data_IF_143641072880
#
_entry.id   IF_143641072880
#
_cell.length_a   1.000
_cell.length_b   1.000
_cell.length_c   1.000
_cell.angle_alpha   90.00
_cell.angle_beta   90.00
_cell.angle_gamma   90.00
#
_symmetry.space_group_name_H-M   'P 1'
#
loop_
_entity.id
_entity.type
_entity.pdbx_description
1 polymer ?
#
# COMPACT_ATOMS: atom_id res chain seq x y z
N UNK A 1 -71.67 -48.26 -12.66
CA UNK A 1 -71.59 -48.16 -13.50
C UNK A 1 -71.90 -46.53 -13.65
N UNK A 2 -70.97 -45.55 -14.24
CA UNK A 2 -71.21 -43.95 -14.48
C UNK A 2 -71.17 -43.38 -13.73
N UNK A 3 -70.27 -42.39 -13.34
CA UNK A 3 -69.61 -41.33 -13.84
C UNK A 3 -70.51 -39.39 -13.22
N UNK A 4 -69.64 -38.98 -12.50
CA UNK A 4 -67.97 -38.91 -12.72
C UNK A 4 -68.19 -37.16 -12.02
N UNK A 5 -68.74 -36.89 -11.07
CA UNK A 5 -68.61 -35.30 -10.25
C UNK A 5 -67.32 -34.54 -10.17
N UNK A 6 -66.82 -33.54 -10.91
CA UNK A 6 -66.34 -32.71 -10.10
C UNK A 6 -65.26 -31.94 -10.84
N UNK A 7 -65.91 -30.25 -11.09
CA UNK A 7 -65.36 -29.01 -11.92
C UNK A 7 -64.19 -29.03 -11.00
N UNK A 8 -63.08 -29.28 -10.87
CA UNK A 8 -61.48 -28.96 -10.24
C UNK A 8 -61.64 -27.62 -10.77
N UNK A 9 -61.84 -26.29 -10.08
CA UNK A 9 -61.13 -24.92 -10.24
C UNK A 9 -59.58 -24.75 -9.88
N UNK A 10 -58.80 -24.85 -11.36
CA UNK A 10 -57.27 -25.03 -11.08
C UNK A 10 -57.16 -23.05 -10.81
N UNK A 11 -57.27 -23.21 -9.24
CA UNK A 11 -56.27 -21.84 -8.32
C UNK A 11 -55.25 -21.76 -8.86
N UNK A 12 -54.38 -21.06 -9.98
CA UNK A 12 -53.01 -20.51 -10.15
C UNK A 12 -52.48 -19.87 -9.19
N UNK A 13 -51.97 -20.28 -7.96
CA UNK A 13 -51.06 -19.53 -7.08
C UNK A 13 -50.39 -19.45 -7.96
N UNK A 14 -49.80 -18.14 -8.44
CA UNK A 14 -48.79 -17.84 -8.50
C UNK A 14 -47.93 -17.23 -7.19
N UNK A 15 -47.11 -18.13 -7.04
CA UNK A 15 -46.64 -18.04 -6.00
C UNK A 15 -45.00 -17.06 -6.26
N UNK A 16 -44.88 -15.73 -6.02
CA UNK A 16 -43.90 -14.92 -6.58
C UNK A 16 -42.85 -15.04 -5.31
N UNK A 17 -42.10 -16.00 -5.71
CA UNK A 17 -41.28 -16.28 -5.16
C UNK A 17 -40.28 -15.20 -5.06
N UNK A 18 -40.19 -14.21 -4.86
CA UNK A 18 -39.55 -13.07 -4.68
C UNK A 18 -38.24 -13.74 -3.99
N UNK A 19 -36.92 -13.88 -5.21
CA UNK A 19 -35.18 -14.58 -4.84
C UNK A 19 -35.28 -12.99 -4.35
N UNK A 20 -35.22 -12.96 -2.82
CA UNK A 20 -34.62 -11.61 -2.74
C UNK A 20 -33.10 -12.14 -2.74
N UNK A 21 -32.29 -11.18 -4.01
CA UNK A 21 -30.76 -11.38 -4.32
C UNK A 21 -30.50 -11.20 -3.07
N UNK A 22 -29.65 -12.32 -2.00
CA UNK A 22 -29.42 -11.55 -0.92
C UNK A 22 -27.95 -11.18 -1.54
N UNK A 23 -27.85 -9.62 -1.31
CA UNK A 23 -26.52 -8.67 -1.50
C UNK A 23 -25.38 -9.66 -0.90
N UNK A 24 -23.94 -9.84 -1.23
CA UNK A 24 -22.75 -10.25 -0.82
C UNK A 24 -22.08 -9.14 -0.14
N UNK A 25 -22.05 -8.80 1.26
CA UNK A 25 -21.24 -7.95 2.01
C UNK A 25 -19.97 -8.01 2.09
N UNK A 26 -18.97 -6.88 1.80
CA UNK A 26 -17.56 -6.91 1.67
C UNK A 26 -17.35 -5.36 2.89
N UNK A 27 -16.47 -6.09 3.91
CA UNK A 27 -16.10 -4.37 4.42
C UNK A 27 -14.85 -4.69 4.68
N UNK A 28 -14.73 -3.33 3.94
CA UNK A 28 -13.30 -3.00 3.68
C UNK A 28 -12.37 -2.07 4.71
N UNK A 29 -11.19 -2.01 5.07
CA UNK A 29 -10.78 -1.43 6.20
C UNK A 29 -9.87 -0.25 5.70
N UNK A 30 -10.01 0.79 6.22
CA UNK A 30 -9.22 1.94 6.22
C UNK A 30 -8.57 2.83 7.05
N UNK A 31 -7.61 3.56 6.60
CA UNK A 31 -6.56 3.79 7.67
C UNK A 31 -6.41 5.23 8.17
N UNK A 32 -7.53 6.34 7.08
CA UNK A 32 -7.41 7.74 7.76
C UNK A 32 -9.16 8.13 7.13
N UNK A 33 -9.68 9.67 7.61
CA UNK A 33 -10.73 9.87 6.90
C UNK A 33 -11.05 10.23 5.35
N UNK A 34 -9.50 10.91 5.13
CA UNK A 34 -9.65 10.44 3.58
C UNK A 34 -9.64 9.36 2.53
N UNK A 35 -8.87 8.68 3.89
CA UNK A 35 -9.89 7.31 2.92
C UNK A 35 -10.99 6.43 3.26
N UNK A 36 -11.51 6.90 4.04
CA UNK A 36 -13.19 6.72 4.26
C UNK A 36 -14.15 7.19 3.56
N UNK A 37 -13.73 8.61 3.32
CA UNK A 37 -14.16 9.44 2.54
C UNK A 37 -14.35 8.59 1.12
N UNK A 38 -12.94 8.23 0.47
CA UNK A 38 -12.75 7.31 -0.70
C UNK A 38 -13.54 6.55 -1.06
N UNK A 39 -13.45 5.58 0.43
CA UNK A 39 -14.46 4.21 0.50
C UNK A 39 -15.75 4.32 0.15
N UNK A 40 -16.48 5.60 1.21
CA UNK A 40 -18.01 5.55 1.08
C UNK A 40 -18.54 6.11 -0.14
N UNK A 41 -17.63 6.73 -1.03
CA UNK A 41 -18.00 6.90 -2.46
C UNK A 41 -17.57 5.85 -3.28
N UNK A 42 -16.90 5.04 -3.51
CA UNK A 42 -16.89 3.54 -3.81
C UNK A 42 -17.96 2.91 -3.48
N UNK A 43 -18.70 2.68 -2.06
CA UNK A 43 -19.67 1.99 -1.63
C UNK A 43 -20.89 2.72 -2.08
N UNK A 44 -21.05 3.90 -2.58
CA UNK A 44 -22.06 4.83 -3.01
C UNK A 44 -22.54 3.95 -4.45
N UNK A 45 -21.27 4.20 -5.04
CA UNK A 45 -21.43 3.57 -6.75
C UNK A 45 -21.46 2.59 -6.89
N UNK A 46 -20.87 1.24 -5.86
CA UNK A 46 -20.96 0.07 -5.77
C UNK A 46 -22.51 -0.24 -5.83
N UNK A 47 -23.11 -0.08 -4.64
CA UNK A 47 -24.25 0.24 -5.03
C UNK A 47 -25.37 0.09 -5.95
N UNK A 48 -25.36 2.03 -6.67
CA UNK A 48 -26.01 2.23 -7.32
C UNK A 48 -25.56 1.11 -8.80
N UNK A 49 -24.85 0.48 -8.87
CA UNK A 49 -24.52 -0.33 -10.05
C UNK A 49 -24.80 -1.30 -10.05
N UNK A 50 -25.46 -1.95 -8.93
CA UNK A 50 -26.28 -3.29 -7.64
C UNK A 50 -25.43 -4.60 -9.07
N UNK A 51 -24.37 -4.35 -8.73
CA UNK A 51 -23.30 -5.89 -8.94
C UNK A 51 -23.27 -6.83 -8.07
N UNK A 52 -24.14 -6.91 -7.52
CA UNK A 52 -24.64 -8.04 -7.02
C UNK A 52 -23.94 -8.29 -5.40
N UNK A 53 -23.24 -6.90 -4.71
CA UNK A 53 -21.94 -7.02 -3.88
C UNK A 53 -22.78 -5.63 -3.31
N UNK A 54 -22.16 -5.69 -2.41
CA UNK A 54 -22.60 -4.38 -1.20
C UNK A 54 -21.09 -3.92 -0.58
N UNK A 55 -20.42 -2.80 -0.86
CA UNK A 55 -19.26 -2.45 0.07
C UNK A 55 -19.59 -1.78 1.36
N UNK A 56 -18.71 -2.06 2.71
CA UNK A 56 -19.13 -1.31 3.53
C UNK A 56 -17.83 -0.92 4.04
N UNK A 57 -17.42 0.20 4.91
CA UNK A 57 -16.11 0.74 5.18
C UNK A 57 -16.25 1.01 6.65
N UNK A 58 -14.89 0.81 7.01
CA UNK A 58 -14.39 0.51 8.79
C UNK A 58 -13.23 0.70 8.80
N UNK A 59 -13.21 2.43 9.58
CA UNK A 59 -11.82 2.44 10.28
C UNK A 59 -11.33 2.34 11.06
N UNK A 60 -9.65 1.49 10.91
CA UNK A 60 -9.20 1.29 11.92
C UNK A 60 -8.05 2.30 12.41
N UNK A 61 -8.10 2.19 13.53
CA UNK A 61 -6.50 2.89 14.19
C UNK A 61 -5.02 3.03 13.88
N UNK A 62 -5.07 1.79 13.38
CA UNK A 62 -3.73 1.50 12.96
C UNK A 62 -3.43 0.36 11.89
N UNK A 63 -2.57 -0.51 11.20
CA UNK A 63 -2.51 -1.25 9.96
C UNK A 63 -2.86 -2.68 11.27
N UNK A 64 -2.22 -2.57 12.22
CA UNK A 64 -2.53 -3.61 12.83
C UNK A 64 -3.33 -3.96 13.48
N UNK A 65 -4.91 -3.06 13.85
CA UNK A 65 -5.72 -2.62 14.06
C UNK A 65 -6.83 -3.38 13.21
N UNK A 66 -6.60 -2.57 11.88
CA UNK A 66 -6.89 -3.79 10.71
C UNK A 66 -6.87 -4.73 10.52
N UNK A 67 -6.03 -5.21 10.68
CA UNK A 67 -5.58 -7.14 10.92
C UNK A 67 -6.16 -7.61 11.48
N UNK A 68 -6.19 -6.98 13.26
CA UNK A 68 -6.86 -7.52 14.41
C UNK A 68 -8.29 -7.92 13.91
N UNK A 69 -9.15 -6.43 13.35
CA UNK A 69 -10.98 -6.68 12.67
C UNK A 69 -10.77 -7.79 11.82
N UNK A 70 -9.89 -7.90 10.85
CA UNK A 70 -10.04 -9.06 9.67
C UNK A 70 -10.08 -10.55 10.42
N UNK A 71 -9.15 -10.36 11.22
CA UNK A 71 -9.19 -11.81 11.51
C UNK A 71 -9.95 -12.11 13.03
N UNK A 72 -10.44 -10.64 13.12
CA UNK A 72 -12.07 -10.81 14.33
C UNK A 72 -13.19 -11.10 13.17
N UNK A 73 -12.90 -11.35 12.25
CA UNK A 73 -14.60 -10.57 11.57
C UNK A 73 -15.20 -9.75 11.24
N UNK A 74 -14.76 -8.49 11.75
CA UNK A 74 -15.16 -6.84 11.66
C UNK A 74 -14.75 -6.63 10.60
N UNK A 75 -13.78 -6.87 9.72
CA UNK A 75 -13.38 -6.39 8.66
C UNK A 75 -13.16 -7.99 7.64
N UNK A 76 -13.21 -7.28 6.35
CA UNK A 76 -13.13 -8.41 5.27
C UNK A 76 -11.56 -8.40 4.49
N UNK A 77 -11.32 -6.90 3.77
CA UNK A 77 -9.85 -6.94 3.87
C UNK A 77 -9.24 -5.67 3.59
N UNK A 78 -8.05 -5.76 3.25
CA UNK A 78 -6.91 -4.63 3.31
C UNK A 78 -6.02 -4.76 2.18
N UNK A 79 -5.43 -3.16 1.28
CA UNK A 79 -4.54 -3.59 0.66
C UNK A 79 -2.93 -3.47 1.49
N UNK A 80 -2.43 -4.25 1.45
CA UNK A 80 -0.55 -4.21 2.30
C UNK A 80 0.24 -3.90 1.20
N UNK A 81 1.23 -3.07 1.92
CA UNK A 81 2.74 -3.31 0.99
C UNK A 81 3.55 -4.44 1.48
N UNK A 82 4.64 -5.03 0.45
CA UNK A 82 5.30 -6.45 0.25
C UNK A 82 5.55 -6.45 2.10
N UNK A 83 6.05 -5.76 2.95
CA UNK A 83 6.41 -5.81 4.67
C UNK A 83 5.52 -6.25 5.30
N UNK A 84 3.61 -5.48 5.37
CA UNK A 84 2.63 -5.55 5.60
C UNK A 84 2.37 -7.10 5.49
N UNK A 85 2.43 -7.39 4.27
CA UNK A 85 1.85 -8.78 3.81
C UNK A 85 2.52 -10.39 4.54
N UNK A 86 3.47 -9.73 5.17
CA UNK A 86 4.38 -10.63 6.36
C UNK A 86 3.93 -11.07 7.53
N UNK A 87 3.62 -9.89 8.15
CA UNK A 87 2.76 -10.03 9.35
C UNK A 87 1.51 -10.09 9.21
N UNK A 88 0.74 -9.86 7.89
CA UNK A 88 -0.62 -10.37 7.76
C UNK A 88 -0.56 -12.43 7.57
N UNK A 89 0.37 -12.43 7.23
CA UNK A 89 0.13 -14.02 7.14
C UNK A 89 0.66 -14.85 7.96
N UNK A 90 1.70 -14.07 8.28
CA UNK A 90 2.71 -15.02 9.53
C UNK A 90 1.81 -15.12 11.08
N UNK A 91 1.03 -13.61 11.32
CA UNK A 91 0.83 -13.29 12.53
C UNK A 91 -1.05 -13.14 12.50
N UNK A 92 -1.36 -12.86 11.64
CA UNK A 92 -2.67 -12.90 11.69
C UNK A 92 -3.54 -14.40 10.80
N UNK A 93 -2.79 -14.96 10.13
CA UNK A 93 -3.17 -16.57 9.34
C UNK A 93 -3.93 -15.64 7.94
N UNK A 94 -3.85 -14.38 6.98
CA UNK A 94 -4.14 -14.01 6.34
C UNK A 94 -3.79 -14.51 5.08
N UNK A 95 -4.66 -14.67 3.88
CA UNK A 95 -4.29 -14.76 2.93
C UNK A 95 -4.10 -13.99 1.98
N UNK A 96 -3.08 -13.40 0.59
CA UNK A 96 -3.64 -12.62 -0.53
C UNK A 96 -4.30 -12.82 -1.61
N UNK A 97 -4.94 -12.27 -1.40
CA UNK A 97 -6.83 -12.78 -3.05
C UNK A 97 -6.17 -11.93 -3.99
N UNK A 98 -5.80 -10.58 -3.82
CA UNK A 98 -5.72 -9.85 -5.51
C UNK A 98 -4.23 -8.62 -5.25
N UNK A 99 -3.31 -9.04 -6.02
CA UNK A 99 -1.99 -7.86 -6.44
C UNK A 99 -2.81 -6.97 -7.47
N UNK A 100 -1.99 -6.02 -6.91
CA UNK A 100 -1.73 -4.60 -8.01
C UNK A 100 -0.87 -4.44 -8.75
N UNK A 101 -1.71 -4.55 -10.34
CA UNK A 101 -0.42 -4.77 -11.51
C UNK A 101 -0.06 -3.31 -11.82
N UNK A 102 0.80 -2.83 -11.81
CA UNK A 102 0.92 -1.32 -12.56
C UNK A 102 1.32 -1.35 -14.00
N UNK A 103 1.38 -2.38 -15.13
CA UNK A 103 1.53 -2.16 -15.70
C UNK A 103 0.82 -3.71 -16.41
N UNK A 104 0.76 -3.92 -18.05
CA UNK A 104 -0.07 -4.72 -18.45
C UNK A 104 0.19 -6.44 -17.73
N UNK A 105 0.89 -6.50 -17.67
CA UNK A 105 1.14 -7.96 -16.43
C UNK A 105 2.18 -8.24 -15.62
N UNK A 106 2.57 -6.90 -15.07
CA UNK A 106 4.15 -6.80 -13.47
C UNK A 106 3.11 -6.65 -12.49
N UNK A 107 3.47 -7.49 -11.61
CA UNK A 107 2.69 -7.40 -10.28
C UNK A 107 4.20 -7.19 -9.07
N UNK A 108 5.06 -6.41 -9.56
CA UNK A 108 6.55 -6.37 -8.97
C UNK A 108 6.92 -4.65 -9.85
N UNK A 109 7.63 -4.33 -8.70
CA UNK A 109 7.98 -2.70 -8.97
C UNK A 109 9.22 -2.56 -8.43
N UNK A 110 10.03 -1.57 -8.95
CA UNK A 110 11.48 -1.65 -8.60
C UNK A 110 11.55 -0.50 -7.24
N UNK A 111 11.74 -0.46 -6.39
CA UNK A 111 12.97 0.11 -4.99
C UNK A 111 14.35 0.44 -5.72
N UNK A 112 14.23 2.16 -5.19
CA UNK A 112 14.66 2.75 -5.49
C UNK A 112 15.10 3.78 -4.75
N UNK A 113 16.68 4.42 -4.84
CA UNK A 113 17.07 5.81 -4.13
C UNK A 113 16.90 6.93 -5.04
N UNK A 114 16.81 8.03 -4.18
CA UNK A 114 16.45 8.97 -4.87
C UNK A 114 17.04 10.11 -4.53
N UNK A 115 17.38 10.93 -5.30
CA UNK A 115 18.15 12.45 -4.57
C UNK A 115 17.71 13.49 -5.57
N UNK A 116 18.02 15.15 -4.97
CA UNK A 116 18.05 16.30 -5.48
C UNK A 116 19.45 16.18 -5.89
N UNK A 117 20.43 16.53 -5.22
CA UNK A 117 22.28 16.94 -5.32
C UNK A 117 23.63 16.17 -5.09
N UNK A 118 24.08 16.23 -5.97
CA UNK A 118 25.45 15.52 -5.81
C UNK A 118 26.70 17.06 -4.92
N UNK A 119 27.89 16.11 -4.22
CA UNK A 119 27.87 14.72 -4.46
C UNK A 119 27.61 13.70 -3.22
N UNK A 120 26.08 13.26 -3.31
CA UNK A 120 25.85 11.97 -2.52
C UNK A 120 25.69 10.81 -3.33
N UNK A 121 26.45 9.62 -2.48
CA UNK A 121 26.57 8.23 -3.16
C UNK A 121 26.07 7.01 -2.01
N UNK A 122 24.96 6.25 -2.71
CA UNK A 122 24.45 5.07 -2.06
C UNK A 122 25.39 4.50 -1.20
N UNK A 123 26.61 4.08 -1.10
CA UNK A 123 28.01 3.51 -1.00
C UNK A 123 28.55 4.58 0.64
N UNK A 124 28.01 5.68 0.30
CA UNK A 124 28.29 6.60 2.03
C UNK A 124 26.91 7.26 2.05
N UNK A 125 25.90 6.80 3.24
CA UNK A 125 24.82 7.42 3.82
C UNK A 125 25.51 7.93 5.02
N UNK A 126 26.62 7.68 5.41
CA UNK A 126 26.87 8.42 7.03
C UNK A 126 26.47 9.66 7.36
N UNK A 127 25.66 10.14 8.06
CA UNK A 127 25.28 11.47 9.04
C UNK A 127 25.01 12.44 7.32
N UNK A 128 24.25 11.67 6.59
CA UNK A 128 22.98 12.59 5.42
C UNK A 128 21.56 12.11 6.47
N UNK A 129 20.50 12.93 5.48
CA UNK A 129 19.09 12.91 5.96
C UNK A 129 18.19 11.93 5.04
N UNK A 130 17.24 11.29 5.63
CA UNK A 130 16.75 10.37 5.19
C UNK A 130 15.43 10.03 4.63
N UNK A 131 14.56 10.47 3.85
CA UNK A 131 13.23 10.15 3.92
C UNK A 131 12.87 8.75 3.74
N UNK A 132 11.87 8.20 4.63
CA UNK A 132 11.56 6.50 4.62
C UNK A 132 10.02 7.15 4.60
N UNK A 133 9.53 6.13 3.82
CA UNK A 133 7.78 5.89 3.35
C UNK A 133 7.04 5.38 4.75
N UNK A 134 7.92 4.48 5.56
CA UNK A 134 7.31 4.33 6.90
C UNK A 134 8.15 2.84 7.17
N UNK A 135 8.25 2.85 8.79
CA UNK A 135 8.53 1.72 9.25
C UNK A 135 7.82 0.58 8.91
N UNK A 136 8.52 -0.49 8.21
CA UNK A 136 8.58 -2.15 7.88
C UNK A 136 7.93 -2.30 6.54
N UNK A 137 7.75 -0.84 5.80
CA UNK A 137 7.48 -0.96 4.41
C UNK A 137 8.59 -1.44 3.21
N UNK A 138 7.99 -1.80 2.38
CA UNK A 138 9.25 -2.73 1.53
C UNK A 138 10.50 -1.52 0.31
N UNK A 139 9.98 -0.76 -0.13
CA UNK A 139 11.05 0.38 -0.51
C UNK A 139 11.37 1.43 0.39
N UNK A 140 10.88 1.90 1.21
CA UNK A 140 11.54 2.93 2.23
C UNK A 140 11.99 2.22 3.36
N UNK A 141 11.98 0.85 3.78
CA UNK A 141 12.95 0.13 4.91
C UNK A 141 13.23 -1.01 4.95
N UNK A 142 12.86 -1.85 4.45
CA UNK A 142 13.36 -3.48 4.28
C UNK A 142 14.18 -3.67 3.36
N UNK A 143 14.03 -2.78 2.33
CA UNK A 143 14.91 -3.28 0.97
C UNK A 143 16.03 -1.92 1.61
N UNK A 144 16.24 -0.90 1.81
CA UNK A 144 17.06 -0.38 1.99
C UNK A 144 17.94 -0.43 2.98
N UNK A 145 17.49 -0.96 4.22
CA UNK A 145 17.81 -1.12 5.61
C UNK A 145 18.60 -2.82 5.09
N UNK A 146 18.08 -3.86 4.33
CA UNK A 146 18.77 -4.63 4.38
C UNK A 146 20.41 -4.44 3.35
N UNK A 147 19.99 -3.49 2.13
CA UNK A 147 21.28 -3.35 1.33
C UNK A 147 22.03 -2.39 2.61
N UNK A 148 21.71 -1.54 3.52
CA UNK A 148 23.14 -0.95 4.48
C UNK A 148 23.78 -1.73 4.81
N UNK A 149 23.03 -3.11 6.13
CA UNK A 149 23.67 -3.95 6.35
C UNK A 149 24.35 -4.73 5.29
N UNK A 150 24.17 -5.06 3.99
CA UNK A 150 25.13 -6.06 3.14
C UNK A 150 25.90 -5.29 2.53
N UNK A 151 25.98 -3.91 3.05
CA UNK A 151 27.44 -2.77 2.36
C UNK A 151 27.53 -2.59 3.17
N UNK A 152 27.98 -3.34 4.76
CA UNK A 152 28.22 -2.58 5.88
C UNK A 152 28.13 -1.49 6.43
N UNK A 153 27.52 -0.59 5.78
CA UNK A 153 27.21 0.39 6.81
C UNK A 153 26.69 0.40 8.07
N UNK A 154 25.81 -0.75 7.91
CA UNK A 154 25.29 -1.08 9.21
C UNK A 154 25.29 -2.21 9.84
N UNK A 155 25.54 -2.14 11.08
CA UNK A 155 25.99 -3.89 11.84
C UNK A 155 24.99 -3.35 13.11
N UNK A 156 23.78 -4.33 12.89
CA UNK A 156 23.26 -4.98 13.55
C UNK A 156 23.23 -5.93 14.64
N UNK A 157 22.94 -5.77 15.79
CA UNK A 157 23.70 -6.56 16.92
C UNK A 157 21.96 -6.78 17.79
N UNK A 158 21.61 -7.94 17.86
CA UNK A 158 20.39 -8.02 18.62
C UNK A 158 18.96 -8.03 17.97
N UNK A 159 19.21 -8.06 16.37
CA UNK A 159 18.84 -7.44 15.47
C UNK A 159 17.99 -6.04 15.80
N UNK A 160 18.50 -5.33 16.11
CA UNK A 160 17.86 -3.80 16.28
C UNK A 160 17.99 -2.72 15.34
N UNK A 161 17.78 -3.16 13.83
CA UNK A 161 18.05 -2.57 13.19
C UNK A 161 17.25 -1.05 13.01
N UNK A 162 16.80 -0.46 14.05
CA UNK A 162 16.44 0.89 14.23
C UNK A 162 17.26 1.72 14.94
N UNK A 163 17.55 1.44 15.85
CA UNK A 163 19.58 1.94 16.44
C UNK A 163 20.21 1.88 15.54
N UNK A 164 20.60 0.76 15.14
CA UNK A 164 21.66 0.84 13.79
C UNK A 164 21.40 1.59 12.76
N UNK A 165 20.42 1.90 12.66
CA UNK A 165 19.98 3.02 11.23
C UNK A 165 19.75 4.26 11.73
N UNK A 166 19.39 4.87 13.15
CA UNK A 166 19.32 6.27 13.64
C UNK A 166 20.75 6.30 13.48
N UNK A 167 21.50 5.70 14.40
CA UNK A 167 23.21 6.06 14.29
C UNK A 167 23.76 6.02 12.99
N UNK A 168 23.25 5.69 11.81
CA UNK A 168 24.34 5.59 10.37
C UNK A 168 23.35 7.09 10.09
N UNK A 169 22.28 7.95 10.03
CA UNK A 169 21.40 8.88 9.75
C UNK A 169 21.88 10.09 10.74
N UNK A 170 21.66 11.08 10.02
CA UNK A 170 22.02 12.55 10.95
C UNK A 170 20.52 12.59 11.21
N UNK A 171 19.48 12.71 10.81
CA UNK A 171 17.92 13.24 11.07
C UNK A 171 17.25 12.37 9.87
N UNK A 172 16.11 11.49 9.99
CA UNK A 172 15.37 10.90 9.32
C UNK A 172 13.92 11.25 9.12
N UNK A 173 13.12 11.16 8.35
CA UNK A 173 11.82 11.11 8.49
C UNK A 173 11.26 9.52 8.70
N UNK A 174 10.74 8.37 9.44
CA UNK A 174 10.42 7.10 9.03
C UNK A 174 9.23 7.03 9.88
N UNK A 175 8.12 7.36 9.16
CA UNK A 175 6.95 7.03 9.78
C UNK A 175 6.47 5.88 10.71
N UNK A 176 5.73 5.55 11.98
CA UNK A 176 5.66 4.91 12.66
C UNK A 176 7.20 4.96 13.75
N UNK A 177 8.25 4.99 13.40
CA UNK A 177 9.13 4.50 14.00
C UNK A 177 9.01 5.12 15.48
N UNK A 178 8.26 6.30 16.12
CA UNK A 178 8.57 6.67 17.58
C UNK A 178 7.30 5.69 18.18
N UNK A 179 6.44 4.67 17.24
CA UNK A 179 6.00 3.52 18.11
C UNK A 179 6.64 2.29 18.30
N UNK A 180 7.98 2.18 18.23
CA UNK A 180 9.34 1.28 18.04
C UNK A 180 9.63 1.29 19.41
N UNK A 181 9.69 0.54 20.61
CA UNK A 181 10.48 0.38 21.70
C UNK A 181 11.92 0.69 20.96
N UNK A 182 12.57 1.56 22.02
CA UNK A 182 13.86 1.53 21.95
C UNK A 182 14.29 2.82 20.95
N UNK A 183 13.34 3.76 20.16
CA UNK A 183 13.33 3.77 18.66
C UNK A 183 14.70 5.49 18.92
N UNK A 184 15.80 5.84 17.93
CA UNK A 184 16.05 6.75 18.22
C UNK A 184 15.40 8.18 17.78
N UNK A 185 15.07 9.19 18.33
CA UNK A 185 14.30 10.62 18.47
C UNK A 185 14.80 11.04 17.01
N UNK A 186 15.62 11.07 16.66
CA UNK A 186 16.42 11.30 15.48
C UNK A 186 15.71 10.60 14.17
N UNK A 187 15.00 9.54 14.27
CA UNK A 187 14.64 8.74 12.64
C UNK A 187 13.39 9.56 12.88
N UNK A 188 12.31 10.42 13.77
CA UNK A 188 11.64 11.37 13.29
C UNK A 188 11.82 12.88 13.58
N UNK A 189 12.57 13.01 13.50
CA UNK A 189 13.34 14.24 13.60
C UNK A 189 12.73 15.03 12.38
N UNK A 190 12.74 14.31 11.32
CA UNK A 190 12.33 15.67 9.56
C UNK A 190 11.06 15.09 9.65
N UNK A 191 10.24 14.55 10.22
CA UNK A 191 8.90 14.52 10.29
C UNK A 191 7.62 15.86 10.25
N UNK A 192 6.49 16.11 9.90
CA UNK A 192 6.84 17.37 10.12
C UNK A 192 4.86 17.09 10.39
N UNK A 193 4.35 16.01 10.41
CA UNK A 193 2.55 15.89 10.99
C UNK A 193 2.11 16.18 10.14
N UNK A 194 0.30 16.57 10.34
CA UNK A 194 -0.53 17.02 9.51
C UNK A 194 -0.15 18.69 8.84
N UNK A 195 -1.19 19.02 8.95
CA UNK A 195 -1.07 20.55 8.32
C UNK A 195 -1.21 21.47 9.71
N UNK A 196 -1.38 21.11 10.95
CA UNK A 196 -1.78 21.57 12.00
C UNK A 196 -0.40 21.64 13.14
N UNK A 197 0.67 20.57 12.85
CA UNK A 197 1.73 19.82 13.08
C UNK A 197 1.49 19.05 14.22
N UNK A 198 0.54 18.34 14.16
CA UNK A 198 -0.30 17.10 15.23
C UNK A 198 0.20 15.77 14.50
N UNK A 199 0.56 14.72 14.96
CA UNK A 199 0.51 13.66 14.51
C UNK A 199 1.58 13.56 13.45
N UNK A 200 3.12 14.20 14.28
CA UNK A 200 4.33 13.93 14.38
C UNK A 200 4.81 12.43 13.84
N UNK A 201 5.45 11.44 13.06
CA UNK A 201 5.75 11.05 12.61
C UNK A 201 4.77 9.11 13.00
N UNK A 202 3.48 9.89 12.79
CA UNK A 202 2.77 8.88 12.74
C UNK A 202 2.31 7.66 12.10
N UNK A 203 2.01 6.71 11.50
CA UNK A 203 2.35 5.75 10.86
C UNK A 203 1.19 5.39 10.50
N UNK A 204 1.04 6.15 8.98
CA UNK A 204 0.22 6.59 7.95
C UNK A 204 -0.44 7.58 7.52
N UNK A 205 -1.96 7.99 6.95
CA UNK A 205 -1.75 9.48 5.90
C UNK A 205 -1.51 10.36 6.76
N UNK A 206 -1.93 10.38 8.20
CA UNK A 206 -1.86 11.91 9.06
C UNK A 206 -0.59 12.32 9.17
N UNK A 207 0.76 11.58 9.00
CA UNK A 207 1.85 12.02 8.72
C UNK A 207 2.15 12.72 6.82
N UNK A 208 2.30 13.48 6.43
CA UNK A 208 2.29 14.38 5.04
C UNK A 208 3.50 14.10 4.98
N UNK A 209 5.07 13.37 5.11
CA UNK A 209 5.06 12.35 5.11
C UNK A 209 5.84 10.83 4.70
N UNK A 210 4.55 10.74 5.31
CA UNK A 210 4.21 8.75 4.99
C UNK A 210 3.72 9.09 3.39
N UNK A 211 3.81 7.57 3.14
CA UNK A 211 3.73 6.90 1.54
C UNK A 211 5.29 7.17 0.82
N UNK A 212 4.83 6.65 -0.12
CA UNK A 212 6.13 7.26 -1.43
C UNK A 212 6.13 8.64 -1.56
N UNK A 213 4.72 8.84 -2.10
CA UNK A 213 4.80 11.00 -2.28
C UNK A 213 5.28 11.16 -1.12
N UNK A 214 4.77 11.12 0.03
CA UNK A 214 5.06 11.99 1.72
C UNK A 214 6.85 11.79 1.43
N UNK A 215 7.20 10.27 1.28
CA UNK A 215 9.02 10.28 1.27
C UNK A 215 9.44 11.15 0.17
N UNK A 216 9.02 11.34 -0.53
CA UNK A 216 9.57 11.59 -2.19
C UNK A 216 9.03 13.53 -1.51
N UNK A 217 8.40 13.54 -1.09
CA UNK A 217 8.19 15.31 -0.38
C UNK A 217 8.98 15.62 0.53
N UNK A 218 9.54 14.87 1.07
CA UNK A 218 10.72 15.11 2.65
C UNK A 218 11.50 15.16 1.91
N UNK A 219 12.01 14.73 0.86
CA UNK A 219 13.56 15.38 -0.08
C UNK A 219 12.81 16.51 -1.18
N UNK A 220 11.99 16.49 -1.66
CA UNK A 220 11.50 17.86 -2.48
C UNK A 220 11.90 18.87 -1.43
N UNK A 221 10.86 19.04 -0.26
CA UNK A 221 10.89 20.27 0.69
C UNK A 221 12.64 20.42 1.59
N UNK A 222 13.54 20.03 1.09
CA UNK A 222 14.75 19.86 1.92
C UNK A 222 14.92 19.44 3.26
N UNK A 223 14.30 18.53 4.20
CA UNK A 223 14.50 17.76 4.91
C UNK A 223 15.13 16.30 4.75
N UNK A 224 15.17 16.18 3.83
CA UNK A 224 16.18 14.77 3.29
C UNK A 224 17.21 15.43 2.32
N UNK A 225 18.22 14.07 2.42
CA UNK A 225 19.16 14.24 1.11
C UNK A 225 19.00 12.96 0.03
N UNK A 226 18.56 11.76 0.60
CA UNK A 226 17.68 10.62 -0.04
C UNK A 226 16.27 10.47 -0.05
N UNK A 227 16.03 9.84 -0.64
CA UNK A 227 14.44 9.48 -0.59
C UNK A 227 14.86 7.94 -1.06
N UNK A 228 13.92 6.89 -0.32
CA UNK A 228 13.76 5.56 -0.69
C UNK A 228 12.20 5.47 -1.00
N UNK A 229 12.18 4.84 -2.26
CA UNK A 229 10.75 5.04 -2.90
C UNK A 229 10.79 3.85 -4.10
N UNK A 230 9.71 4.06 -4.70
CA UNK A 230 9.38 3.01 -5.93
C UNK A 230 9.77 3.79 -7.30
N UNK A 231 10.22 3.23 -8.16
CA UNK A 231 10.60 3.95 -9.33
C UNK A 231 9.61 4.72 -9.85
N UNK A 232 8.36 4.81 -9.94
CA UNK A 232 7.59 5.52 -10.66
C UNK A 232 7.22 7.13 -10.24
N UNK A 233 7.46 7.21 -8.66
CA UNK A 233 7.22 8.21 -7.78
C UNK A 233 7.70 9.29 -8.23
N UNK A 234 8.85 9.40 -8.90
CA UNK A 234 9.57 10.67 -9.19
C UNK A 234 8.43 11.31 -10.27
N UNK A 235 7.46 10.07 -11.26
CA UNK A 235 7.19 10.82 -12.69
C UNK A 235 5.69 11.47 -12.06
N UNK A 236 5.12 10.54 -10.86
CA UNK A 236 4.08 10.47 -10.67
C UNK A 236 3.64 11.87 -9.76
N UNK A 237 4.78 12.71 -9.54
CA UNK A 237 4.83 13.70 -8.42
C UNK A 237 5.48 15.01 -9.21
N UNK A 238 5.56 14.90 -10.72
CA UNK A 238 6.76 15.67 -11.51
C UNK A 238 6.13 16.02 -12.58
N UNK A 239 6.22 17.23 -13.34
CA UNK A 239 5.91 17.26 -14.72
C UNK A 239 4.87 17.49 -14.82
N UNK A 240 3.51 18.29 -13.83
CA UNK A 240 2.64 18.31 -13.80
C UNK A 240 0.95 16.76 -13.66
N UNK A 241 2.15 15.88 -13.18
CA UNK A 241 1.59 14.85 -12.81
C UNK A 241 0.63 14.77 -11.33
N UNK A 242 1.16 15.78 -10.32
CA UNK A 242 0.59 16.28 -9.26
C UNK A 242 0.34 17.44 -9.04
N UNK A 243 -1.24 17.88 -8.99
CA UNK A 243 -1.44 18.82 -8.98
C UNK A 243 -1.57 19.84 -7.20
N UNK A 244 -0.80 18.98 -6.22
CA UNK A 244 -0.84 19.47 -4.81
C UNK A 244 0.54 20.67 -5.30
N UNK A 245 -0.01 21.13 -4.20
CA UNK A 245 1.23 22.75 -4.33
C UNK A 245 2.12 22.46 -3.74
N UNK A 246 2.71 20.96 -3.44
CA UNK A 246 4.17 20.83 -3.28
C UNK A 246 5.40 20.39 -4.69
N UNK A 247 4.22 20.19 -5.42
CA UNK A 247 4.45 19.13 -6.63
C UNK A 247 5.03 20.01 -7.59
N UNK A 248 3.80 21.19 -8.33
CA UNK A 248 3.22 21.73 -9.09
C UNK A 248 4.84 22.64 -10.50
N UNK A 249 5.32 22.43 -9.59
CA UNK A 249 6.70 23.35 -9.87
C UNK A 249 7.88 22.34 -10.12
N UNK A 250 7.54 20.92 -9.91
CA UNK A 250 9.06 20.27 -10.31
C UNK A 250 9.11 19.38 -11.34
N UNK A 251 10.55 18.95 -11.93
CA UNK A 251 10.65 18.20 -13.15
C UNK A 251 11.71 17.21 -12.89
N UNK A 252 11.21 15.81 -13.19
CA UNK A 252 11.68 14.64 -12.54
C UNK A 252 13.18 14.77 -13.47
N UNK A 253 13.78 15.42 -14.28
CA UNK A 253 15.69 15.90 -14.79
C UNK A 253 15.81 16.08 -13.38
N UNK A 254 15.44 17.07 -12.27
CA UNK A 254 16.32 17.70 -11.32
C UNK A 254 16.72 16.24 -10.31
N UNK A 255 15.83 15.28 -10.46
CA UNK A 255 16.15 14.15 -9.61
C UNK A 255 16.87 12.70 -10.22
N UNK A 256 18.11 12.27 -9.55
CA UNK A 256 18.83 11.16 -9.36
C UNK A 256 18.54 9.92 -8.72
N UNK A 257 18.78 8.21 -9.48
CA UNK A 257 18.93 7.44 -8.70
C UNK A 257 20.12 7.46 -8.49
N UNK A 258 20.23 6.69 -6.81
CA UNK A 258 21.87 6.28 -6.77
C UNK A 258 21.56 5.04 -6.59
N UNK A 259 22.60 4.18 -7.13
CA UNK A 259 22.83 2.75 -8.00
C UNK A 259 23.55 1.82 -6.77
N UNK A 260 23.40 0.47 -6.59
CA UNK A 260 24.15 -0.33 -5.99
C UNK A 260 25.93 -0.15 -6.09
N UNK A 261 26.15 0.36 -7.40
CA UNK A 261 27.75 -0.01 -7.64
C UNK A 261 28.09 1.60 -7.06
N UNK A 262 27.36 2.81 -6.39
CA UNK A 262 27.60 3.63 -6.63
C UNK A 262 27.91 5.00 -7.23
N UNK A 263 27.35 4.38 -8.45
CA UNK A 263 26.89 5.30 -9.94
C UNK A 263 25.80 6.35 -9.42
N UNK A 264 25.70 7.14 -10.39
CA UNK A 264 23.89 7.81 -10.45
C UNK A 264 23.44 7.80 -11.42
N UNK A 265 22.08 7.91 -11.92
CA UNK A 265 21.67 7.07 -12.50
C UNK A 265 20.06 8.64 -13.15
N UNK A 266 19.95 8.60 -14.02
CA UNK A 266 18.48 9.19 -14.57
C UNK A 266 17.50 8.58 -14.06
N UNK A 267 16.46 9.37 -13.61
CA UNK A 267 15.41 8.36 -12.90
C UNK A 267 14.35 7.58 -14.11
N UNK A 268 15.23 7.48 -15.41
CA UNK A 268 14.56 6.86 -16.43
C UNK A 268 15.39 5.38 -16.56
N UNK A 269 16.25 5.42 -15.87
CA UNK A 269 16.92 4.48 -16.03
C UNK A 269 16.91 2.89 -14.69
N UNK A 270 16.03 3.00 -14.20
CA UNK A 270 15.54 2.75 -12.92
C UNK A 270 15.94 0.56 -12.83
N UNK A 271 15.03 0.22 -14.09
CA UNK A 271 15.41 -0.77 -14.25
C UNK A 271 16.99 -1.69 -14.34
N UNK A 272 18.20 -0.99 -14.53
CA UNK A 272 19.72 -0.70 -13.94
C UNK A 272 19.91 -0.30 -13.27
N UNK A 273 18.95 0.83 -12.03
CA UNK A 273 20.03 1.23 -11.26
C UNK A 273 18.33 1.51 -10.48
N UNK A 274 18.46 0.16 -9.42
CA UNK A 274 17.78 -0.05 -8.33
C UNK A 274 17.92 -0.80 -7.56
N UNK A 275 17.50 -0.53 -5.96
CA UNK A 275 17.67 -1.06 -4.50
C UNK A 275 17.18 -3.06 -5.00
N UNK A 276 16.28 -3.10 -5.71
CA UNK A 276 15.79 -4.31 -5.62
C UNK A 276 14.02 -4.47 -6.55
N UNK A 277 13.91 -5.62 -7.18
CA UNK A 277 12.60 -6.05 -7.37
C UNK A 277 11.85 -6.47 -6.98
N UNK A 278 10.82 -5.94 -5.97
CA UNK A 278 9.39 -6.44 -4.69
C UNK A 278 8.09 -6.84 -5.72
N UNK A 279 7.54 -7.50 -4.90
CA UNK A 279 6.37 -7.73 -4.72
C UNK A 279 5.58 -6.37 -4.79
N UNK A 280 4.31 -6.13 -5.61
CA UNK A 280 3.02 -5.71 -5.91
C UNK A 280 2.57 -5.80 -4.08
N UNK A 281 2.12 -4.62 -4.05
CA UNK A 281 0.93 -4.61 -2.70
C UNK A 281 -0.08 -5.43 -3.36
N UNK A 282 -0.68 -6.28 -1.90
CA UNK A 282 -2.04 -6.99 -2.61
C UNK A 282 -2.77 -6.67 -1.23
N UNK A 283 -4.19 -7.35 -1.61
CA UNK A 283 -5.21 -6.96 -0.67
C UNK A 283 -5.08 -8.61 -0.43
N UNK A 284 -5.22 -8.32 1.15
CA UNK A 284 -5.22 -9.87 1.96
C UNK A 284 -6.57 -9.71 2.87
N UNK A 285 -7.13 -11.16 2.76
CA UNK A 285 -8.40 -11.46 3.48
C UNK A 285 -8.11 -12.61 4.58
N UNK A 286 -9.37 -13.13 5.01
CA UNK A 286 -9.24 -14.48 5.53
C UNK A 286 -9.20 -15.59 4.62
N UNK A 287 -8.81 -17.18 5.13
CA UNK A 287 -8.80 -18.11 3.66
C UNK A 287 -9.92 -18.34 3.33
N UNK A 288 -11.12 -18.41 4.29
CA UNK A 288 -12.57 -18.62 3.88
C UNK A 288 -12.84 -17.68 3.36
N UNK A 289 -12.69 -16.56 2.78
CA UNK A 289 -13.24 -15.47 2.01
C UNK A 289 -12.46 -15.15 1.18
N UNK A 290 -11.28 -15.77 0.30
CA UNK A 290 -10.99 -15.44 -1.03
C UNK A 290 -11.77 -15.41 -2.04
N UNK A 291 -12.79 -16.44 -1.87
CA UNK A 291 -13.48 -16.47 -3.33
C UNK A 291 -14.45 -14.96 -3.50
N UNK A 292 -15.15 -14.58 -2.05
CA UNK A 292 -15.78 -13.53 -1.66
C UNK A 292 -15.11 -12.39 -2.62
N UNK A 293 -13.77 -12.24 -1.65
CA UNK A 293 -13.24 -10.29 -2.31
C UNK A 293 -12.97 -10.70 -3.36
N UNK A 294 -12.33 -11.83 -4.06
CA UNK A 294 -12.06 -11.57 -5.31
C UNK A 294 -13.03 -11.40 -6.52
N UNK A 295 -14.22 -12.03 -6.28
CA UNK A 295 -14.84 -11.90 -6.94
C UNK A 295 -16.49 -10.54 -6.94
N UNK A 296 -16.06 -9.81 -6.16
CA UNK A 296 -16.17 -8.15 -5.47
C UNK A 296 -15.20 -7.58 -6.46
N UNK A 297 -14.17 -7.81 -6.03
CA UNK A 297 -13.24 -6.63 -6.83
C UNK A 297 -13.01 -7.13 -8.47
N UNK A 298 -13.35 -8.33 -8.70
CA UNK A 298 -13.63 -8.40 -10.11
C UNK A 298 -14.51 -7.72 -10.69
N UNK A 299 -16.14 -8.10 -10.13
CA UNK A 299 -17.22 -7.29 -10.20
C UNK A 299 -16.56 -5.52 -10.61
N UNK A 300 -16.29 -4.84 -9.64
CA UNK A 300 -16.01 -3.81 -9.64
C UNK A 300 -15.31 -2.98 -10.42
N UNK A 301 -14.02 -4.00 -10.53
CA UNK A 301 -12.75 -2.62 -11.85
C UNK A 301 -12.94 -2.91 -12.74
N UNK A 302 -14.19 -3.99 -13.05
CA UNK A 302 -14.52 -3.73 -14.56
C UNK A 302 -15.73 -2.86 -14.59
N UNK A 303 -16.09 -2.07 -13.60
CA UNK A 303 -17.13 -0.77 -13.81
C UNK A 303 -16.35 0.56 -13.55
N UNK A 304 -15.23 0.03 -12.16
CA UNK A 304 -14.39 1.36 -12.39
C UNK A 304 -12.80 1.34 -12.20
N UNK A 305 -12.28 0.09 -12.57
CA UNK A 305 -10.68 0.68 -13.15
C UNK A 305 -10.79 1.55 -14.31
N UNK A 306 -9.48 1.15 -14.72
CA UNK A 306 -8.59 2.42 -15.64
C UNK A 306 -9.46 2.44 -17.18
N UNK A 307 -9.81 1.09 -17.35
CA UNK A 307 -10.59 0.56 -18.93
C UNK A 307 -12.37 0.53 -18.54
N UNK A 308 -12.56 0.75 -17.05
CA UNK A 308 -14.25 0.21 -17.11
C UNK A 308 -15.13 1.07 -17.99
N UNK A 309 -16.44 0.51 -17.60
CA UNK A 309 -17.97 0.96 -18.33
C UNK A 309 -18.11 2.10 -17.66
N UNK A 310 -18.02 2.47 -16.62
CA UNK A 310 -18.32 3.63 -15.32
C UNK A 310 -17.33 5.03 -15.34
N UNK A 311 -17.82 6.39 -15.91
CA UNK A 311 -16.87 6.99 -15.13
C UNK A 311 -17.16 7.53 -14.04
N UNK A 312 -18.11 7.22 -12.93
CA UNK A 312 -18.84 7.97 -12.01
C UNK A 312 -18.04 7.69 -10.66
N UNK A 313 -17.37 7.04 -11.07
CA UNK A 313 -15.83 6.54 -9.99
C UNK A 313 -14.72 5.88 -9.92
N UNK A 314 -13.40 6.42 -9.95
CA UNK A 314 -12.05 6.06 -10.20
C UNK A 314 -11.55 5.16 -9.28
N UNK A 315 -11.36 3.72 -9.21
CA UNK A 315 -10.64 2.99 -7.96
C UNK A 315 -9.68 3.42 -7.99
N UNK A 316 -8.71 3.24 -8.82
CA UNK A 316 -7.08 3.64 -9.08
C UNK A 316 -6.94 4.93 -9.11
N UNK A 317 -7.55 5.65 -8.88
CA UNK A 317 -7.55 7.25 -8.48
C UNK A 317 -7.77 8.10 -7.42
N UNK A 318 -7.16 8.52 -7.15
CA UNK A 318 -7.11 9.33 -5.27
C UNK A 318 -7.35 10.94 -6.04
N UNK A 319 -7.13 11.31 -7.42
CA UNK A 319 -6.69 12.94 -7.56
C UNK A 319 -8.22 13.59 -6.72
N UNK A 320 -9.22 13.18 -6.54
CA UNK A 320 -10.30 13.93 -6.37
C UNK A 320 -10.45 14.27 -4.54
N UNK A 321 -9.84 13.49 -4.10
CA UNK A 321 -9.25 13.35 -2.63
C UNK A 321 -8.01 14.46 -2.17
N UNK A 322 -8.18 14.50 -0.68
CA UNK A 322 -7.12 14.80 -0.08
C UNK A 322 -6.28 13.84 0.18
N UNK A 323 -5.71 12.98 -0.84
CA UNK A 323 -4.63 12.13 -0.14
C UNK A 323 -4.01 11.46 -1.66
N UNK A 324 -3.07 10.69 -1.81
CA UNK A 324 -2.40 9.61 -2.81
C UNK A 324 -2.63 8.05 -2.09
N UNK A 325 -2.98 7.46 -3.12
CA UNK A 325 -2.64 6.06 -3.04
C UNK A 325 -3.84 5.59 -2.16
N UNK A 326 -4.73 5.94 -1.83
CA UNK A 326 -5.78 5.53 -1.02
C UNK A 326 -7.12 4.23 -1.56
N UNK A 327 -6.81 3.69 -0.35
CA UNK A 327 -7.40 1.88 -0.38
C UNK A 327 -6.37 1.43 -1.51
N UNK A 328 -6.34 1.69 -3.03
CA UNK A 328 -5.16 1.14 -3.81
C UNK A 328 -4.40 2.37 -3.84
N UNK A 329 -2.99 1.78 -4.71
CA UNK A 329 -2.29 2.59 -5.26
C UNK A 329 -2.37 3.19 -6.59
N UNK A 330 -2.38 4.85 -6.99
CA UNK A 330 -2.84 5.51 -7.69
C UNK A 330 -2.03 4.97 -9.85
N UNK A 331 -1.06 4.04 -9.41
CA UNK A 331 -0.51 3.71 -10.44
C UNK A 331 -0.91 2.15 -11.19
N UNK A 332 -1.86 1.86 -10.06
CA UNK A 332 -2.61 -0.05 -10.54
C UNK A 332 -3.36 0.52 -11.64
N UNK A 333 -3.20 -0.43 -12.44
CA UNK A 333 -3.96 -0.60 -13.32
C UNK A 333 -4.81 -2.23 -13.58
N UNK A 334 -4.66 -2.90 -12.87
CA UNK A 334 -5.60 -3.81 -12.84
C UNK A 334 -5.69 -4.61 -10.99
N UNK A 335 -6.10 -5.54 -10.75
CA UNK A 335 -5.87 -6.21 -9.97
C UNK A 335 -5.74 -7.71 -10.88
N UNK A 336 -4.89 -8.38 -10.35
CA UNK A 336 -4.68 -9.79 -10.17
C UNK A 336 -4.69 -10.39 -9.10
N UNK A 337 -5.66 -11.64 -9.84
CA UNK A 337 -5.40 -13.05 -8.27
C UNK A 337 -4.60 -13.75 -8.56
N UNK A 338 -4.59 -13.73 -6.74
CA UNK A 338 -3.30 -14.47 -6.19
C UNK A 338 -3.91 -15.94 -6.10
N UNK A 339 -3.26 -17.27 -6.24
CA UNK A 339 -3.77 -18.11 -5.53
C UNK A 339 -2.75 -19.07 -5.10
N UNK A 340 -1.44 -18.10 -4.74
CA UNK A 340 -0.35 -18.59 -4.26
C UNK A 340 -0.66 -18.21 -2.50
N UNK A 341 0.39 -18.96 -1.80
CA UNK A 341 0.60 -18.14 -0.05
C UNK A 341 1.14 -16.72 -0.30
N UNK A 342 1.13 -16.11 1.00
CA UNK A 342 2.28 -15.20 1.06
C UNK A 342 3.38 -15.75 0.91
N UNK A 343 3.91 -16.35 1.22
CA UNK A 343 5.59 -16.78 0.75
C UNK A 343 5.70 -16.90 -0.14
N UNK A 344 5.49 -17.58 -1.57
CA UNK A 344 4.97 -17.55 -2.65
C UNK A 344 4.97 -16.30 -3.16
N UNK A 345 3.99 -15.70 -3.22
CA UNK A 345 3.81 -13.82 -3.38
C UNK A 345 4.74 -13.17 -3.40
N UNK A 346 5.77 -12.92 -2.10
CA UNK A 346 6.63 -12.25 -1.47
C UNK A 346 7.91 -12.86 -2.14
N UNK A 347 8.03 -14.01 -1.94
CA UNK A 347 9.42 -14.79 -3.08
C UNK A 347 10.24 -14.54 -2.07
N UNK A 348 10.94 -16.04 -2.10
CA UNK A 348 12.14 -16.15 -1.17
C UNK A 348 13.19 -15.30 -0.98
N UNK A 349 13.69 -14.75 -1.78
CA UNK A 349 15.14 -13.21 -1.49
C UNK A 349 14.32 -12.63 -0.57
N UNK A 350 13.16 -11.95 -0.59
CA UNK A 350 12.33 -11.24 0.50
C UNK A 350 12.03 -11.71 1.63
N UNK A 351 10.98 -13.36 1.49
CA UNK A 351 11.47 -13.73 2.82
C UNK A 351 12.94 -13.72 3.68
N UNK A 352 13.53 -13.88 2.92
CA UNK A 352 15.13 -14.05 3.66
C UNK A 352 15.46 -12.90 4.25
N UNK A 353 14.79 -11.39 3.51
CA UNK A 353 15.11 -10.10 4.49
C UNK A 353 14.51 -9.84 5.40
N UNK A 354 13.30 -10.39 5.36
CA UNK A 354 12.42 -10.26 6.55
C UNK A 354 12.58 -10.76 7.61
N UNK A 355 12.88 -12.24 7.40
CA UNK A 355 12.92 -13.25 8.97
C UNK A 355 14.39 -12.82 9.28
N UNK A 356 15.31 -12.09 8.46
CA UNK A 356 16.59 -11.83 9.51
C UNK A 356 15.82 -10.46 10.23
N UNK A 357 15.44 -9.77 9.86
CA UNK A 357 14.64 -8.59 10.54
C UNK A 357 13.67 -8.86 11.58
N UNK A 358 12.93 -9.60 11.49
CA UNK A 358 11.86 -10.34 12.25
C UNK A 358 11.95 -11.05 13.57
N UNK A 359 13.57 -12.00 13.68
CA UNK A 359 13.87 -12.29 14.57
C UNK A 359 14.29 -11.93 15.90
N UNK A 360 14.31 -10.89 15.95
CA UNK A 360 14.61 -9.82 17.07
C UNK A 360 13.00 -9.03 17.87
N UNK A 361 11.69 -9.42 17.35
CA UNK A 361 10.62 -9.03 17.54
C UNK A 361 10.48 -10.22 18.35
N UNK A 362 10.57 -10.80 19.63
CA UNK A 362 9.88 -11.39 20.55
C UNK A 362 8.63 -10.72 21.55
#
# INVERSE_FOLDING_TARGET
PDEGSSTFSAKLVFILTCMFASFVSVTWCVLSDTEEEKCLDFAGNVSKANIHFDLHCTQGTSKLDCLQKIKAGDADAITLDGGDIYTAGHCFGLEPVAGEAYTSLRVRYYAVAVAKTTPISLLNLSQKRSCHTGFGRTAGWVIPVGFLQESGQISVNDCNFIEAVGALFNQSCVPGAKDVAGSPSNLCEACIGDEDGNNVCANGPPERYSGYAGAFRCLVEDHGDVAFVRHSTVFENSNGNNMQPWALNLNASNFKLLCRDGSIASPTSYETCNLAIVPAHAVMTRANETSKVFEFLSSAQELFGPDGSSNNFKMFDSSSYKGKDLLFDDDTKKLIRISESYESWLGEDYMTILKDQCSGIK
#
